data_IF_900971038778
#
_entry.id   IF_900971038778
#
_cell.length_a   1.000
_cell.length_b   1.000
_cell.length_c   1.000
_cell.angle_alpha   90.00
_cell.angle_beta   90.00
_cell.angle_gamma   90.00
#
_symmetry.space_group_name_H-M   'P 1'
#
loop_
_entity.id
_entity.type
_entity.pdbx_description
1 polymer ?
#
# COMPACT_ATOMS: atom_id res chain seq x y z
N UNK A 1 10.24 14.31 6.74
CA UNK A 1 10.53 13.32 6.43
C UNK A 1 11.03 13.57 5.09
N UNK A 2 12.37 12.21 5.34
CA UNK A 2 12.73 11.75 3.44
C UNK A 2 12.85 10.55 3.22
N UNK A 3 12.26 10.12 2.24
CA UNK A 3 13.01 8.69 1.66
C UNK A 3 13.69 8.31 2.19
N UNK A 4 14.48 8.45 2.59
CA UNK A 4 15.77 7.64 3.51
C UNK A 4 15.56 7.43 5.15
N UNK A 5 14.74 8.85 5.59
CA UNK A 5 13.78 8.47 7.22
C UNK A 5 12.96 7.52 7.01
N UNK A 6 11.88 7.89 6.57
CA UNK A 6 10.74 6.48 6.13
C UNK A 6 11.30 4.98 6.10
N UNK A 7 12.19 4.54 5.06
CA UNK A 7 13.09 3.87 5.34
C UNK A 7 13.56 3.32 6.40
N UNK A 8 14.35 3.73 6.92
CA UNK A 8 14.61 3.64 8.34
C UNK A 8 13.68 3.11 9.65
N UNK A 9 12.74 3.95 9.44
CA UNK A 9 11.81 3.58 10.23
C UNK A 9 10.85 2.58 10.06
N UNK A 10 10.28 2.47 9.08
CA UNK A 10 9.74 1.02 8.39
C UNK A 10 10.85 -0.53 8.71
N UNK A 11 12.01 0.02 8.53
CA UNK A 11 13.16 -0.95 8.62
C UNK A 11 12.89 -1.29 10.34
N UNK A 12 13.53 -0.61 10.90
CA UNK A 12 13.22 -0.60 12.50
C UNK A 12 11.68 -1.33 13.06
N UNK A 13 10.49 -0.95 12.06
CA UNK A 13 9.57 -1.58 12.18
C UNK A 13 9.05 -2.98 12.33
N UNK A 14 9.83 -3.45 10.89
CA UNK A 14 9.82 -4.28 10.51
C UNK A 14 10.62 -5.62 11.41
N UNK A 15 11.77 -5.10 11.59
CA UNK A 15 13.04 -6.02 12.86
C UNK A 15 12.18 -6.52 13.97
N UNK A 16 11.43 -5.19 14.79
CA UNK A 16 11.28 -5.03 16.05
C UNK A 16 9.60 -5.52 16.14
N UNK A 17 8.58 -5.91 15.30
CA UNK A 17 7.60 -5.99 14.98
C UNK A 17 6.81 -7.07 14.23
N UNK A 18 7.93 -6.63 12.95
CA UNK A 18 7.12 -7.89 11.87
C UNK A 18 8.04 -9.30 11.99
N UNK A 19 7.56 -9.84 11.32
CA UNK A 19 8.80 -11.22 11.95
C UNK A 19 9.78 -11.30 10.60
N UNK A 20 9.83 -10.65 9.54
CA UNK A 20 10.75 -10.33 8.33
C UNK A 20 10.36 -9.94 7.36
N UNK A 21 11.26 -9.38 6.22
CA UNK A 21 10.79 -9.09 5.10
C UNK A 21 10.71 -10.02 4.23
N UNK A 22 9.07 -9.90 3.80
CA UNK A 22 9.01 -11.04 2.44
C UNK A 22 10.44 -10.66 0.99
N UNK A 23 10.72 -11.72 0.16
CA UNK A 23 11.39 -11.65 -0.60
C UNK A 23 11.20 -10.57 -1.67
N UNK A 24 11.47 -10.45 -2.64
CA UNK A 24 11.11 -9.28 -3.72
C UNK A 24 10.02 -9.73 -4.82
N UNK A 25 10.17 -11.26 -4.77
CA UNK A 25 8.99 -11.48 -5.87
C UNK A 25 7.42 -11.19 -5.41
N UNK A 26 7.31 -11.58 -3.79
CA UNK A 26 6.29 -11.49 -3.28
C UNK A 26 6.03 -10.04 -2.36
N UNK A 27 7.26 -9.03 -1.95
CA UNK A 27 6.71 -7.90 -2.14
C UNK A 27 6.00 -6.90 -3.60
N UNK A 28 7.10 -7.48 -5.22
CA UNK A 28 6.30 -7.17 -6.00
C UNK A 28 5.05 -7.11 -6.36
N UNK A 29 4.55 -8.65 -5.69
CA UNK A 29 3.04 -9.55 -6.42
C UNK A 29 2.28 -8.69 -4.92
N UNK A 30 2.70 -7.91 -3.84
CA UNK A 30 1.84 -7.48 -2.61
C UNK A 30 1.79 -6.03 -3.26
N UNK A 31 2.85 -5.29 -4.10
CA UNK A 31 2.54 -3.94 -4.77
C UNK A 31 1.52 -4.29 -6.01
N UNK A 32 1.24 -4.77 -6.83
CA UNK A 32 0.31 -5.07 -7.85
C UNK A 32 -0.58 -4.95 -7.34
N UNK A 33 -1.05 -5.74 -6.28
CA UNK A 33 -2.17 -5.84 -5.59
C UNK A 33 -2.89 -4.66 -4.75
N UNK A 34 -2.01 -3.92 -4.21
CA UNK A 34 -1.75 -2.70 -3.65
C UNK A 34 -2.08 -1.53 -4.44
N UNK A 35 -1.66 -1.57 -5.65
CA UNK A 35 -2.01 -0.50 -7.17
C UNK A 35 -3.17 -0.61 -7.11
N UNK A 36 -3.79 -1.85 -7.69
CA UNK A 36 -4.69 -2.28 -7.85
C UNK A 36 -6.06 -1.78 -7.18
N UNK A 37 -6.07 -1.93 -6.05
CA UNK A 37 -6.89 -1.47 -4.57
C UNK A 37 -6.93 0.16 -4.99
N UNK A 38 -5.88 0.38 -5.08
CA UNK A 38 -6.04 2.26 -5.01
C UNK A 38 -6.66 2.37 -6.55
N UNK A 39 -6.47 1.76 -7.70
CA UNK A 39 -7.26 1.99 -8.87
C UNK A 39 -8.45 1.80 -8.68
N UNK A 40 -8.87 1.24 -8.03
CA UNK A 40 -10.09 0.55 -7.66
C UNK A 40 -11.61 2.15 -7.04
N UNK A 41 -10.57 2.57 -5.85
CA UNK A 41 -10.66 3.24 -5.73
C UNK A 41 -10.68 5.04 -6.05
N UNK A 42 -9.96 5.18 -7.01
CA UNK A 42 -9.90 6.33 -8.06
C UNK A 42 -11.16 6.19 -9.02
N UNK A 43 -11.00 4.74 -9.75
CA UNK A 43 -12.18 4.60 -10.59
C UNK A 43 -13.49 5.02 -10.34
N UNK A 44 -13.95 4.72 -8.64
CA UNK A 44 -15.25 4.63 -8.22
C UNK A 44 -15.33 6.07 -7.77
N UNK A 45 -14.05 6.86 -7.10
CA UNK A 45 -14.55 8.48 -6.98
C UNK A 45 -14.33 9.46 -8.00
N UNK A 46 -13.73 8.95 -8.84
CA UNK A 46 -13.69 10.05 -9.88
C UNK A 46 -14.05 9.57 -11.31
N UNK A 47 -14.15 7.86 -11.60
CA UNK A 47 -14.48 7.96 -13.46
C UNK A 47 -15.95 7.53 -13.18
N UNK A 48 -16.57 6.77 -13.69
CA UNK A 48 -17.80 6.47 -14.26
C UNK A 48 -18.53 5.29 -13.87
N UNK A 49 -17.28 4.30 -12.76
CA UNK A 49 -17.80 3.35 -11.80
C UNK A 49 -18.30 3.69 -10.77
N UNK A 50 -19.02 3.11 -10.20
CA UNK A 50 -19.98 3.35 -8.69
C UNK A 50 -19.35 2.44 -7.96
N UNK A 51 -19.36 2.87 -6.28
CA UNK A 51 -18.69 2.05 -5.25
C UNK A 51 -19.87 1.13 -5.03
N UNK A 52 -19.43 0.01 -4.66
CA UNK A 52 -20.31 -1.19 -4.09
C UNK A 52 -20.16 -0.91 -3.01
N UNK A 53 -21.38 -1.47 -1.82
CA UNK A 53 -21.59 -1.03 -0.39
C UNK A 53 -20.34 -1.70 0.25
N UNK A 54 -19.41 -2.48 -0.32
CA UNK A 54 -18.30 -3.25 0.25
C UNK A 54 -16.76 -2.23 0.12
N UNK A 55 -16.91 -1.38 -0.79
CA UNK A 55 -15.86 -0.34 -1.16
C UNK A 55 -16.11 1.06 -0.35
N UNK A 56 -17.19 1.42 0.32
CA UNK A 56 -17.31 2.20 1.18
C UNK A 56 -15.96 2.61 2.64
N UNK A 57 -15.92 1.53 2.68
CA UNK A 57 -15.18 1.13 3.69
C UNK A 57 -13.53 1.41 3.66
N UNK A 58 -13.15 1.87 2.23
CA UNK A 58 -11.82 1.90 1.76
C UNK A 58 -11.59 3.25 1.79
N UNK A 59 -10.72 3.53 2.47
CA UNK A 59 -10.33 5.08 2.43
C UNK A 59 -8.98 5.77 1.15
N UNK A 60 -9.04 6.28 0.42
CA UNK A 60 -8.25 6.70 -0.76
C UNK A 60 -7.02 6.70 -0.08
N UNK A 61 -6.35 7.62 1.19
CA UNK A 61 -5.21 8.01 2.28
C UNK A 61 -4.66 6.62 1.87
N UNK A 62 -5.44 5.87 2.48
CA UNK A 62 -4.91 4.59 3.69
C UNK A 62 -4.84 3.83 1.91
N UNK A 63 -4.60 3.66 0.86
CA UNK A 63 -4.65 2.82 -0.38
C UNK A 63 -3.47 3.54 -0.92
N UNK A 64 -3.37 4.83 -0.94
CA UNK A 64 -2.17 5.57 -1.19
C UNK A 64 -1.07 4.95 -0.22
N UNK A 65 -1.16 5.01 1.29
CA UNK A 65 0.58 4.57 2.31
C UNK A 65 0.23 3.14 1.71
N UNK A 66 -0.69 2.42 1.65
CA UNK A 66 -0.54 0.60 1.26
C UNK A 66 0.37 0.54 0.23
N UNK A 67 0.38 1.53 -0.99
CA UNK A 67 1.11 1.27 -2.09
C UNK A 67 2.60 1.89 -1.56
N UNK A 68 2.54 2.96 -1.01
CA UNK A 68 4.07 3.68 -0.14
C UNK A 68 4.78 2.38 0.36
N UNK A 69 4.12 1.79 1.42
CA UNK A 69 4.51 0.89 2.56
C UNK A 69 5.56 -0.30 1.34
N UNK A 70 4.37 -0.77 0.89
CA UNK A 70 5.19 -1.29 -0.12
C UNK A 70 6.66 -1.29 -0.85
N UNK A 71 5.94 -0.13 -1.38
CA UNK A 71 7.30 0.65 -2.32
C UNK A 71 8.57 0.58 -1.25
N UNK A 72 8.74 0.76 -0.18
CA UNK A 72 9.51 1.22 1.16
C UNK A 72 10.37 0.00 1.20
N UNK A 73 9.30 -0.88 1.18
CA UNK A 73 9.86 -2.87 1.41
C UNK A 73 10.74 -3.31 0.65
N UNK A 74 10.73 -2.33 -0.63
CA UNK A 74 11.33 -2.87 -1.77
C UNK A 74 12.33 -2.38 -1.67
#
# INVERSE_FOLDING_TARGET
>A
MTIEEAQKIVDEWIKTHGVRYFNELTNMTLLTEEVGELARIIARTYGEQSFKESDKKYDLADEMADVLWVLICL
#
